data_IF_012017598457
#
_entry.id   IF_012017598457
#
_cell.length_a   1.000
_cell.length_b   1.000
_cell.length_c   1.000
_cell.angle_alpha   90.00
_cell.angle_beta   90.00
_cell.angle_gamma   90.00
#
_symmetry.space_group_name_H-M   'P 1'
#
loop_
_entity.id
_entity.type
_entity.pdbx_description
1 polymer ?
#
# COMPACT_ATOMS: atom_id res chain seq x y z
N UNK A 1 -21.55 11.43 -62.38
CA UNK A 1 -22.19 10.96 -61.23
C UNK A 1 -20.66 11.60 -60.34
N UNK A 2 -21.55 12.29 -59.73
CA UNK A 2 -20.66 13.15 -58.85
C UNK A 2 -20.19 12.21 -57.19
N UNK A 3 -19.24 11.19 -57.03
CA UNK A 3 -19.29 10.20 -55.88
C UNK A 3 -18.99 11.40 -54.48
N UNK A 4 -19.85 11.28 -53.46
CA UNK A 4 -19.50 12.15 -52.34
C UNK A 4 -18.00 11.36 -51.72
N UNK A 5 -17.39 12.03 -51.40
CA UNK A 5 -16.37 11.35 -50.53
C UNK A 5 -16.93 11.86 -49.16
N UNK A 6 -17.53 10.65 -48.12
CA UNK A 6 -17.78 10.87 -46.51
C UNK A 6 -16.90 10.68 -45.54
N UNK A 7 -15.82 11.81 -45.05
CA UNK A 7 -14.83 11.66 -43.91
C UNK A 7 -15.59 11.17 -42.50
N UNK A 8 -14.97 10.11 -41.99
CA UNK A 8 -15.49 9.59 -40.96
C UNK A 8 -14.81 9.81 -40.26
N UNK A 9 -14.56 11.29 -39.27
CA UNK A 9 -14.20 11.64 -37.97
C UNK A 9 -14.10 10.54 -37.04
N UNK A 10 -13.06 9.91 -36.52
CA UNK A 10 -13.42 9.50 -35.15
C UNK A 10 -12.42 10.07 -34.06
N UNK A 11 -13.85 10.46 -33.42
CA UNK A 11 -13.68 11.47 -32.20
C UNK A 11 -13.13 10.61 -31.04
N UNK A 12 -11.64 10.43 -30.76
CA UNK A 12 -11.05 9.55 -29.46
C UNK A 12 -11.38 10.80 -28.30
N UNK A 13 -12.45 10.46 -27.56
CA UNK A 13 -13.09 10.83 -26.48
C UNK A 13 -11.62 10.85 -25.86
N UNK A 14 -10.51 11.50 -25.03
CA UNK A 14 -9.76 11.42 -23.96
C UNK A 14 -10.68 11.67 -23.39
N UNK A 15 -11.13 10.62 -22.06
CA UNK A 15 -11.98 10.69 -20.48
C UNK A 15 -10.55 11.40 -19.84
N UNK A 16 -10.66 12.93 -19.82
CA UNK A 16 -9.83 13.20 -18.45
C UNK A 16 -10.87 12.87 -17.44
N UNK A 17 -10.89 11.54 -16.92
CA UNK A 17 -10.86 11.41 -15.77
C UNK A 17 -11.05 12.17 -14.87
N UNK A 18 -11.90 12.74 -14.33
CA UNK A 18 -12.17 13.84 -12.14
C UNK A 18 -11.07 12.47 -11.26
N UNK A 19 -9.87 12.19 -11.34
CA UNK A 19 -9.57 12.03 -10.32
C UNK A 19 -10.18 12.10 -8.95
N UNK A 20 -11.39 11.16 -9.02
CA UNK A 20 -12.17 11.47 -7.54
C UNK A 20 -11.16 11.18 -6.00
N UNK A 21 -10.87 12.03 -5.61
CA UNK A 21 -10.21 11.86 -4.35
C UNK A 21 -10.30 10.41 -3.30
N UNK A 22 -10.20 9.96 -4.02
CA UNK A 22 -10.28 8.39 -2.91
C UNK A 22 -8.73 8.08 -2.50
N UNK A 23 -8.93 7.31 -1.87
CA UNK A 23 -7.43 5.90 -1.55
C UNK A 23 -6.88 5.80 -2.52
N UNK A 24 -5.75 5.51 -2.93
CA UNK A 24 -4.73 4.73 -3.55
C UNK A 24 -4.09 3.90 -2.87
N UNK A 25 -4.04 2.50 -3.52
CA UNK A 25 -3.18 1.41 -3.19
C UNK A 25 -2.42 0.65 -4.26
N UNK A 26 -2.23 -0.65 -3.70
CA UNK A 26 -1.31 -1.44 -4.45
C UNK A 26 -2.26 -1.72 -5.13
N UNK A 27 -2.23 -1.97 -6.49
CA UNK A 27 -3.34 -2.42 -7.14
C UNK A 27 -3.05 -3.76 -8.43
N UNK A 28 -1.85 -3.94 -7.92
CA UNK A 28 -1.53 -5.39 -8.71
C UNK A 28 -0.20 -5.82 -8.33
N UNK A 29 -0.06 -7.31 -8.30
CA UNK A 29 1.43 -7.69 -8.27
C UNK A 29 2.01 -7.97 -9.42
N UNK A 30 3.41 -7.73 -9.25
CA UNK A 30 3.94 -7.63 -10.45
C UNK A 30 5.38 -8.92 -10.38
N UNK A 31 5.77 -8.85 -9.75
CA UNK A 31 6.69 -10.93 -9.20
C UNK A 31 6.50 -10.83 -7.82
N UNK A 32 6.68 -12.11 -7.12
CA UNK A 32 6.71 -12.33 -5.81
C UNK A 32 7.52 -13.84 -5.61
N UNK A 33 8.61 -14.08 -5.19
CA UNK A 33 9.16 -14.45 -4.60
C UNK A 33 9.23 -15.23 -3.19
N UNK A 34 8.52 -15.87 -2.30
CA UNK A 34 8.29 -16.09 -0.92
C UNK A 34 9.85 -16.91 -0.24
N UNK A 35 10.67 -16.75 -1.20
CA UNK A 35 11.77 -17.57 -0.13
C UNK A 35 11.73 -18.28 0.64
N UNK A 36 12.85 -18.20 1.61
CA UNK A 36 13.21 -19.45 2.83
C UNK A 36 12.04 -18.84 4.09
N UNK A 37 11.71 -18.86 5.16
CA UNK A 37 11.04 -18.82 6.08
C UNK A 37 9.70 -18.65 6.03
N UNK A 38 9.08 -18.32 4.76
CA UNK A 38 7.74 -17.97 4.29
C UNK A 38 6.79 -18.71 5.05
N UNK A 39 6.10 -18.11 6.06
CA UNK A 39 4.91 -18.80 6.91
C UNK A 39 4.09 -19.48 6.08
N UNK A 40 3.96 -20.99 6.20
CA UNK A 40 3.58 -22.09 5.74
C UNK A 40 1.67 -21.67 5.91
N UNK A 41 1.18 -21.26 4.30
CA UNK A 41 -0.09 -20.82 4.17
C UNK A 41 -0.25 -19.20 3.82
N UNK A 42 0.92 -18.32 4.11
CA UNK A 42 0.92 -17.38 4.02
C UNK A 42 1.26 -16.66 2.77
N UNK A 43 1.42 -17.58 1.64
CA UNK A 43 1.92 -16.87 0.74
C UNK A 43 1.60 -16.69 -0.65
N UNK A 44 0.18 -15.68 -0.18
CA UNK A 44 -1.06 -15.43 -1.22
C UNK A 44 -0.45 -13.22 -2.08
N UNK A 45 0.61 -13.55 -2.75
CA UNK A 45 1.26 -12.21 -3.10
C UNK A 45 -0.56 -11.42 -3.13
N UNK A 46 -1.50 -11.45 -3.54
CA UNK A 46 -2.52 -11.02 -3.82
C UNK A 46 -3.43 -10.30 -2.31
N UNK A 47 -3.40 -10.63 -1.09
CA UNK A 47 -3.20 -9.83 -0.04
C UNK A 47 -2.63 -9.20 0.52
N UNK A 48 -1.56 -8.66 -0.26
CA UNK A 48 -1.13 -7.30 -0.40
C UNK A 48 -1.81 -6.10 -1.15
N UNK A 49 -3.06 -6.25 -2.24
CA UNK A 49 -3.38 -5.79 -3.07
C UNK A 49 -4.68 -4.83 -2.19
N UNK A 50 -4.83 -3.49 -2.57
CA UNK A 50 -6.12 -2.80 -1.92
C UNK A 50 -6.31 -2.60 -0.48
N UNK A 51 -7.32 -2.42 0.13
CA UNK A 51 -7.19 -2.11 1.64
C UNK A 51 -6.73 -2.92 2.51
N UNK A 52 -6.34 -3.05 3.47
CA UNK A 52 -7.05 -4.36 4.67
C UNK A 52 -7.56 -4.77 4.78
N UNK A 53 -7.94 -6.18 5.11
CA UNK A 53 -9.05 -6.30 5.56
C UNK A 53 -9.92 -5.48 7.11
N UNK A 54 -11.25 -5.27 7.26
CA UNK A 54 -11.68 -3.90 8.56
C UNK A 54 -11.95 -4.59 9.42
N UNK A 55 -12.40 -6.59 8.74
CA UNK A 55 -13.14 -7.40 9.97
C UNK A 55 -12.27 -8.76 10.18
N UNK A 56 -11.64 -8.86 11.27
CA UNK A 56 -10.71 -10.44 11.11
C UNK A 56 -11.88 -11.89 11.27
N UNK A 57 -13.26 -11.52 11.05
CA UNK A 57 -14.41 -12.73 11.76
C UNK A 57 -14.15 -12.82 13.38
N UNK A 58 -13.50 -12.17 14.02
CA UNK A 58 -14.01 -12.20 15.69
C UNK A 58 -13.94 -10.86 16.25
N UNK A 59 -14.02 -9.63 15.11
CA UNK A 59 -13.96 -8.54 15.49
C UNK A 59 -13.80 -7.68 14.39
N UNK A 60 -13.84 -6.20 14.38
CA UNK A 60 -13.03 -5.22 14.04
C UNK A 60 -11.64 -5.55 13.42
N UNK A 61 -11.10 -4.81 12.94
CA UNK A 61 -9.38 -4.64 12.97
C UNK A 61 -9.08 -3.66 13.70
N UNK A 62 -8.22 -3.66 15.00
CA UNK A 62 -7.89 -2.73 15.61
C UNK A 62 -6.66 -2.89 16.16
N UNK A 63 -5.70 -1.62 16.38
CA UNK A 63 -4.25 -1.77 16.89
C UNK A 63 -3.64 -2.61 17.62
N UNK A 64 -5.45 -3.53 18.24
CA UNK A 64 -5.10 -4.71 19.36
C UNK A 64 -5.63 -6.05 18.51
N UNK A 65 -6.33 -6.23 17.42
CA UNK A 65 -6.61 -7.42 16.24
C UNK A 65 -6.46 -7.04 15.15
N UNK A 66 -5.53 -7.74 14.68
CA UNK A 66 -5.21 -8.12 13.35
C UNK A 66 -5.51 -8.93 12.31
N UNK A 67 -6.22 -8.26 11.34
CA UNK A 67 -6.54 -9.73 10.66
C UNK A 67 -5.75 -10.83 10.44
N UNK A 68 -5.77 -12.15 10.15
CA UNK A 68 -5.08 -13.36 10.35
C UNK A 68 -5.19 -14.27 9.73
N UNK A 69 -5.76 -14.40 8.00
CA UNK A 69 -6.17 -15.20 7.55
C UNK A 69 -4.83 -15.19 6.63
N UNK A 70 -5.19 -16.09 5.15
CA UNK A 70 -3.82 -16.24 4.18
C UNK A 70 -4.27 -15.33 3.12
N UNK A 71 -5.50 -14.74 3.58
CA UNK A 71 -5.88 -13.71 2.10
C UNK A 71 -5.94 -12.47 2.90
N UNK A 72 -5.65 -11.97 4.26
CA UNK A 72 -5.66 -10.51 4.61
C UNK A 72 -4.07 -10.34 4.68
N UNK A 73 -3.00 -11.03 4.51
CA UNK A 73 -1.58 -10.56 4.44
C UNK A 73 -0.55 -11.63 3.66
N UNK A 74 0.47 -11.17 3.53
CA UNK A 74 1.47 -11.90 2.52
C UNK A 74 2.85 -12.13 3.43
N UNK A 75 2.92 -13.36 3.32
CA UNK A 75 4.78 -13.01 4.04
C UNK A 75 5.71 -13.25 3.34
N UNK A 76 6.97 -12.73 2.82
CA UNK A 76 8.26 -12.57 2.35
C UNK A 76 9.02 -13.01 3.63
N UNK A 77 9.67 -13.93 2.81
CA UNK A 77 10.55 -14.85 3.81
C UNK A 77 12.52 -14.21 3.47
N UNK A 78 13.29 -14.54 4.39
CA UNK A 78 14.20 -14.59 3.84
C UNK A 78 15.15 -15.35 2.49
N UNK A 79 15.65 -13.70 1.92
CA UNK A 79 15.94 -13.98 0.71
C UNK A 79 14.87 -13.42 -0.50
N UNK A 80 13.89 -13.29 0.05
CA UNK A 80 12.35 -13.20 -0.70
C UNK A 80 12.21 -11.68 -0.93
N UNK A 81 11.09 -11.46 -1.92
CA UNK A 81 10.63 -10.32 -2.63
C UNK A 81 9.44 -10.17 -3.22
N UNK A 82 8.95 -9.39 -2.61
CA UNK A 82 7.03 -8.72 -3.31
C UNK A 82 7.36 -7.62 -4.31
N UNK A 83 6.87 -7.53 -5.35
CA UNK A 83 7.07 -6.32 -5.84
C UNK A 83 5.47 -6.18 -6.72
N UNK A 84 5.20 -5.03 -6.08
CA UNK A 84 4.01 -4.36 -6.54
C UNK A 84 3.43 -3.29 -7.17
N UNK A 85 2.84 -2.77 -8.30
CA UNK A 85 2.67 -1.86 -9.09
C UNK A 85 1.56 -1.33 -7.95
N UNK A 86 0.88 0.16 -7.94
CA UNK A 86 0.79 0.89 -7.79
C UNK A 86 -0.54 1.43 -8.68
N UNK A 87 -2.13 1.44 -7.94
CA UNK A 87 -2.90 2.18 -8.97
C UNK A 87 -2.60 3.73 -9.38
N UNK A 88 -2.26 4.57 -8.81
CA UNK A 88 -1.84 5.59 -9.02
C UNK A 88 -0.31 5.82 -9.18
N UNK A 89 0.17 6.58 -10.02
CA UNK A 89 1.84 7.14 -9.50
C UNK A 89 1.63 8.02 -7.97
N UNK A 90 2.58 7.38 -7.33
CA UNK A 90 2.87 8.11 -6.13
C UNK A 90 4.00 9.84 -6.88
N UNK A 91 3.43 10.73 -5.78
CA UNK A 91 4.06 12.33 -6.27
C UNK A 91 5.12 12.44 -5.17
N UNK A 92 6.25 12.46 -5.24
CA UNK A 92 7.36 12.56 -4.11
C UNK A 92 7.44 14.06 -4.03
N UNK A 93 6.93 14.38 -2.13
CA UNK A 93 7.51 15.83 -1.76
C UNK A 93 7.64 15.85 -0.75
N UNK A 94 7.48 17.26 0.05
CA UNK A 94 8.28 16.85 1.10
C UNK A 94 7.28 16.53 2.54
N UNK A 95 7.26 14.99 2.73
CA UNK A 95 6.73 14.69 3.48
C UNK A 95 7.13 13.42 3.71
N UNK A 96 6.20 12.53 4.33
CA UNK A 96 5.49 10.88 4.10
C UNK A 96 4.79 10.03 3.15
N UNK A 97 4.83 9.97 1.96
CA UNK A 97 3.77 9.61 1.06
C UNK A 97 3.18 8.12 1.02
N UNK A 98 4.15 7.42 1.56
CA UNK A 98 4.02 6.04 1.04
C UNK A 98 3.95 4.70 2.24
N UNK A 99 2.45 4.70 2.34
CA UNK A 99 1.86 4.06 3.84
C UNK A 99 2.26 2.43 3.45
N UNK A 100 3.13 2.10 4.51
CA UNK A 100 2.79 0.25 4.77
C UNK A 100 2.40 -0.10 6.16
N UNK A 101 1.32 -0.79 5.69
CA UNK A 101 0.51 -1.57 6.43
C UNK A 101 1.53 -3.06 6.57
N UNK A 102 1.51 -3.55 7.73
CA UNK A 102 2.24 -4.58 8.50
C UNK A 102 1.76 -5.70 9.09
N UNK A 103 1.12 -6.88 9.25
CA UNK A 103 0.86 -7.70 10.35
C UNK A 103 1.44 -7.19 11.55
N UNK A 104 0.97 -6.78 12.44
CA UNK A 104 1.41 -5.77 13.79
C UNK A 104 0.12 -5.31 14.69
N UNK A 105 0.38 -5.58 16.04
CA UNK A 105 -0.21 -5.17 16.96
C UNK A 105 0.09 -4.43 18.01
N UNK A 106 -0.54 -4.08 18.60
CA UNK A 106 0.17 -3.68 20.31
C UNK A 106 -0.18 -4.89 20.96
N UNK A 107 0.73 -4.89 21.89
CA UNK A 107 0.36 -5.81 23.02
C UNK A 107 -0.57 -5.40 24.22
N UNK A 108 -1.90 -5.29 24.19
CA UNK A 108 -2.50 -4.83 25.12
C UNK A 108 -2.78 -4.83 26.61
N UNK A 109 -2.20 -3.95 27.60
CA UNK A 109 -2.29 -4.31 28.75
C UNK A 109 -3.60 -3.70 29.24
N UNK A 110 -3.88 -5.24 29.73
CA UNK A 110 -5.58 -5.08 30.49
C UNK A 110 -6.67 -5.36 29.65
N UNK A 111 -6.71 -6.79 29.13
CA UNK A 111 -8.23 -6.92 28.46
C UNK A 111 -9.32 -7.59 29.12
N UNK A 112 -10.58 -6.64 28.14
CA UNK A 112 -10.29 -6.12 26.66
C UNK A 112 -10.64 -4.93 26.79
N UNK A 113 -10.31 -4.06 27.71
CA UNK A 113 -10.85 -2.18 28.03
C UNK A 113 -10.02 -1.66 28.39
N UNK A 114 -8.49 -2.31 28.71
CA UNK A 114 -7.02 -1.32 28.55
C UNK A 114 -6.62 -1.09 27.23
N UNK A 115 -5.05 -0.31 27.32
CA UNK A 115 -4.73 0.22 26.25
C UNK A 115 -3.44 -0.33 26.23
N UNK A 116 -2.03 0.16 26.06
CA UNK A 116 -0.87 -0.18 25.96
C UNK A 116 -0.21 -0.43 27.34
N UNK A 117 0.84 -1.01 26.81
CA UNK A 117 1.67 -1.44 28.46
C UNK A 117 2.66 -0.05 28.24
N UNK A 118 3.97 0.00 28.87
CA UNK A 118 4.56 1.17 29.46
C UNK A 118 6.29 0.33 29.68
N UNK A 119 7.06 0.52 28.79
CA UNK A 119 7.14 0.82 27.79
C UNK A 119 5.96 -0.24 26.76
N UNK A 120 5.52 0.04 25.31
CA UNK A 120 4.67 -0.33 24.50
C UNK A 120 5.41 -1.24 23.80
N UNK A 121 4.53 -2.48 24.27
CA UNK A 121 5.44 -3.45 23.22
C UNK A 121 4.56 -4.15 22.02
N UNK A 122 4.62 -4.71 21.05
CA UNK A 122 4.71 -5.18 20.01
C UNK A 122 4.52 -6.94 19.40
N UNK A 123 3.75 -7.38 19.05
CA UNK A 123 3.43 -8.55 19.14
C UNK A 123 4.44 -9.22 17.76
N UNK A 124 4.75 -8.26 16.87
CA UNK A 124 5.95 -8.63 16.50
C UNK A 124 7.06 -7.80 15.83
N UNK A 125 8.04 -7.29 16.39
CA UNK A 125 8.64 -6.11 16.87
C UNK A 125 9.93 -6.77 15.58
N UNK A 126 9.96 -7.86 15.05
CA UNK A 126 10.80 -7.84 13.67
C UNK A 126 10.44 -7.64 12.44
N UNK A 127 9.74 -6.79 11.93
CA UNK A 127 9.06 -6.54 11.09
C UNK A 127 10.02 -5.62 10.14
N UNK A 128 10.98 -6.21 9.06
CA UNK A 128 11.79 -5.47 8.47
C UNK A 128 11.91 -5.76 7.15
N UNK A 129 11.72 -4.59 6.10
CA UNK A 129 12.34 -5.35 4.66
C UNK A 129 13.23 -3.91 4.01
N UNK A 130 14.46 -4.39 2.92
CA UNK A 130 14.58 -3.33 2.55
C UNK A 130 13.48 -3.11 1.59
N UNK A 131 13.01 -1.41 1.29
CA UNK A 131 12.44 -0.80 0.40
C UNK A 131 12.87 -0.19 -1.16
N UNK A 132 12.46 -0.75 -2.11
CA UNK A 132 12.60 0.49 -3.62
C UNK A 132 11.44 0.57 -3.89
N UNK A 133 11.61 1.80 -4.89
CA UNK A 133 10.62 2.32 -5.45
C UNK A 133 11.30 2.75 -7.23
N UNK A 134 9.92 2.73 -7.80
CA UNK A 134 10.46 2.62 -9.45
C UNK A 134 9.44 3.40 -10.07
N UNK A 135 9.80 4.33 -11.19
CA UNK A 135 9.03 4.72 -11.98
C UNK A 135 8.12 3.81 -13.07
N UNK A 136 8.77 2.95 -13.08
CA UNK A 136 8.44 1.85 -14.56
C UNK A 136 9.15 0.46 -14.01
N UNK A 137 9.31 0.10 -12.92
CA UNK A 137 9.36 -1.38 -12.47
C UNK A 137 11.20 -1.90 -13.18
N UNK A 138 11.74 -1.29 -13.70
CA UNK A 138 12.98 -1.57 -14.36
C UNK A 138 14.45 -1.09 -13.44
N UNK A 139 14.40 0.28 -13.21
CA UNK A 139 15.12 1.00 -12.54
C UNK A 139 14.78 1.18 -11.19
N UNK A 140 15.68 0.39 -10.04
CA UNK A 140 15.35 0.24 -8.84
C UNK A 140 16.20 1.40 -7.95
N UNK A 141 15.53 1.97 -7.30
CA UNK A 141 16.26 3.30 -5.88
C UNK A 141 15.65 3.05 -4.77
N UNK A 142 16.39 2.40 -4.30
CA UNK A 142 16.28 1.72 -2.51
C UNK A 142 16.30 3.05 -1.66
N UNK A 143 15.38 3.43 -1.12
CA UNK A 143 14.96 4.09 0.49
C UNK A 143 16.02 3.46 1.19
N UNK A 144 15.92 4.42 2.55
CA UNK A 144 16.90 4.54 3.82
C UNK A 144 18.59 4.30 3.30
N UNK A 145 18.67 4.72 2.44
CA UNK A 145 20.15 4.41 2.07
C UNK A 145 20.77 2.76 1.09
N UNK A 146 19.41 2.05 1.43
CA UNK A 146 19.84 0.70 1.13
C UNK A 146 19.08 -0.29 2.35
N UNK A 147 19.22 0.44 3.62
CA UNK A 147 19.44 -0.33 5.11
C UNK A 147 18.15 -0.92 4.87
N UNK A 148 17.85 -1.77 5.74
CA UNK A 148 16.09 -2.21 6.26
C UNK A 148 15.62 -1.17 6.99
N UNK A 149 14.01 -0.92 6.49
CA UNK A 149 13.33 -0.32 7.51
C UNK A 149 12.11 -1.24 8.37
N UNK A 150 12.22 -0.56 9.21
CA UNK A 150 11.33 -0.97 10.38
C UNK A 150 9.57 -1.08 10.02
N UNK A 151 8.79 -2.29 10.14
CA UNK A 151 7.46 -1.70 9.92
C UNK A 151 6.84 -1.95 11.55
N UNK A 152 6.65 -0.79 12.28
CA UNK A 152 6.30 -1.10 13.61
C UNK A 152 4.96 -0.64 14.19
N UNK A 153 4.46 0.48 13.24
CA UNK A 153 3.19 0.58 13.82
C UNK A 153 1.93 -0.33 13.18
N UNK A 154 1.10 -0.96 14.33
CA UNK A 154 -0.21 -1.14 14.05
C UNK A 154 -1.16 -0.13 13.09
N UNK A 155 -2.06 -1.11 12.00
CA UNK A 155 -3.14 -0.72 11.34
C UNK A 155 -4.38 -0.27 12.05
N UNK A 156 -5.43 0.70 12.28
CA UNK A 156 -6.46 0.88 13.02
C UNK A 156 -7.72 1.35 11.78
N UNK A 157 -8.41 0.06 11.31
CA UNK A 157 -9.53 0.18 10.26
C UNK A 157 -10.79 1.21 11.15
N UNK A 158 -10.64 1.94 11.96
CA UNK A 158 -11.44 2.42 12.37
C UNK A 158 -10.89 3.50 13.67
N UNK A 159 -11.53 4.76 13.66
CA UNK A 159 -11.14 6.09 14.45
C UNK A 159 -11.82 5.70 15.53
N UNK A 160 -13.13 5.02 15.97
CA UNK A 160 -13.56 5.04 17.25
C UNK A 160 -13.44 3.76 17.65
N UNK A 161 -13.81 3.53 18.99
CA UNK A 161 -13.65 2.33 19.43
C UNK A 161 -14.72 0.94 19.60
N UNK A 162 -16.33 1.93 19.00
CA UNK A 162 -17.32 1.06 18.36
C UNK A 162 -17.31 0.61 17.21
N UNK A 163 -15.81 0.99 16.19
CA UNK A 163 -15.50 0.53 14.49
C UNK A 163 -16.98 0.50 13.88
N UNK A 164 -17.29 2.20 14.08
CA UNK A 164 -18.52 2.87 13.67
C UNK A 164 -17.92 3.88 12.26
N UNK A 165 -16.53 4.41 12.45
CA UNK A 165 -16.01 5.69 11.86
C UNK A 165 -15.15 4.77 11.26
N UNK A 166 -14.80 5.22 9.62
CA UNK A 166 -13.73 4.19 9.15
C UNK A 166 -12.64 5.32 9.36
N UNK A 167 -11.31 4.70 9.45
CA UNK A 167 -10.36 5.44 9.65
C UNK A 167 -9.60 6.18 7.74
N UNK A 168 -8.86 7.18 7.93
CA UNK A 168 -8.22 7.82 6.65
C UNK A 168 -6.64 6.57 5.85
N UNK A 169 -6.90 6.11 5.56
CA UNK A 169 -5.97 4.88 5.09
C UNK A 169 -4.92 5.67 3.84
N UNK A 170 -5.65 6.87 3.91
CA UNK A 170 -4.61 7.97 2.80
C UNK A 170 -4.28 9.33 3.66
N UNK A 171 -4.09 9.40 4.71
CA UNK A 171 -4.04 10.21 5.91
C UNK A 171 -2.59 9.92 6.28
N UNK A 172 -1.16 10.33 6.19
CA UNK A 172 0.03 9.78 6.88
C UNK A 172 0.11 9.86 8.67
N UNK A 173 0.37 8.98 9.04
CA UNK A 173 0.70 8.54 10.59
C UNK A 173 2.39 9.27 10.75
N UNK A 174 2.54 9.92 11.75
CA UNK A 174 3.87 10.39 11.69
C UNK A 174 4.20 10.53 13.88
N UNK A 175 3.31 10.07 13.97
CA UNK A 175 3.56 9.98 15.77
C UNK A 175 4.78 8.71 16.26
N UNK A 176 5.34 8.47 16.74
CA UNK A 176 6.85 7.86 17.62
C UNK A 176 5.93 6.74 18.22
N UNK A 177 6.61 5.41 18.07
CA UNK A 177 6.23 4.09 18.81
C UNK A 177 5.99 4.46 20.52
N UNK A 178 6.89 5.40 21.19
CA UNK A 178 6.60 6.33 22.65
C UNK A 178 5.58 6.80 23.18
N UNK A 179 4.91 7.64 21.96
CA UNK A 179 3.62 7.97 22.29
C UNK A 179 2.74 7.58 22.64
N UNK A 180 2.65 5.94 22.41
CA UNK A 180 2.03 4.66 22.89
C UNK A 180 2.47 4.27 24.42
N UNK A 181 3.61 5.11 25.19
CA UNK A 181 3.95 4.49 26.18
C UNK A 181 2.65 4.95 27.40
N UNK A 182 1.84 3.34 27.65
CA UNK A 182 0.96 3.26 29.39
C UNK A 182 -0.10 3.75 28.68
N UNK A 183 -0.59 3.98 27.45
CA UNK A 183 -2.15 4.34 27.29
C UNK A 183 -3.66 3.61 28.18
N UNK A 184 -4.25 3.96 28.73
CA UNK A 184 -4.71 3.35 29.42
C UNK A 184 -5.91 2.52 28.91
N UNK A 185 -6.39 3.17 27.89
CA UNK A 185 -7.45 2.57 26.63
C UNK A 185 -7.41 2.42 25.18
N UNK A 186 -8.49 1.79 24.95
CA UNK A 186 -8.11 1.95 23.21
C UNK A 186 -8.63 3.00 22.60
N UNK A 187 -9.72 3.81 23.31
CA UNK A 187 -9.81 5.00 22.81
C UNK A 187 -8.85 6.01 22.79
N UNK A 188 -8.08 6.17 23.88
CA UNK A 188 -6.98 7.16 23.92
C UNK A 188 -5.56 6.42 22.94
N UNK A 189 -5.66 5.33 23.01
CA UNK A 189 -4.67 5.21 21.46
C UNK A 189 -5.26 5.49 20.58
N UNK A 190 -6.37 5.38 20.25
CA UNK A 190 -7.10 5.72 18.51
C UNK A 190 -7.30 7.31 18.60
N UNK A 191 -7.03 8.13 19.64
CA UNK A 191 -7.18 9.44 19.77
C UNK A 191 -5.36 9.75 19.36
N UNK A 192 -4.66 9.01 19.64
CA UNK A 192 -3.21 9.36 18.92
C UNK A 192 -3.06 8.94 17.59
N UNK A 193 -4.14 8.00 17.27
CA UNK A 193 -4.00 7.73 15.10
C UNK A 193 -5.26 8.80 15.04
N UNK A 194 -5.62 9.98 15.46
CA UNK A 194 -6.18 11.30 14.95
C UNK A 194 -6.60 10.74 13.29
N UNK A 195 -7.37 9.68 13.51
CA UNK A 195 -8.39 8.83 12.30
C UNK A 195 -7.60 8.62 10.99
N UNK A 196 -5.97 8.53 11.06
CA UNK A 196 -5.68 7.99 10.14
C UNK A 196 -5.59 6.37 10.82
N UNK A 197 -5.38 5.43 9.56
CA UNK A 197 -5.39 4.32 9.72
C UNK A 197 -4.27 3.23 10.07
N UNK A 198 -2.92 4.26 10.66
CA UNK A 198 -1.91 3.95 11.16
C UNK A 198 -0.96 3.55 9.91
N UNK A 199 -0.02 2.10 10.14
CA UNK A 199 0.91 1.73 9.45
C UNK A 199 2.02 2.67 9.72
N UNK A 200 2.94 2.19 8.73
CA UNK A 200 4.49 2.59 8.51
C UNK A 200 4.53 3.80 7.45
N UNK A 201 4.54 5.23 7.45
CA UNK A 201 4.50 5.78 6.27
C UNK A 201 6.00 6.14 6.07
N UNK A 202 6.49 6.28 4.46
CA UNK A 202 7.70 6.66 4.35
C UNK A 202 7.71 8.08 3.43
N UNK A 203 8.93 8.61 3.70
CA UNK A 203 9.32 9.47 2.68
C UNK A 203 10.05 8.52 2.03
N UNK A 204 9.63 9.20 0.21
CA UNK A 204 10.04 8.47 -0.65
C UNK A 204 11.19 9.98 -1.21
N UNK A 205 11.32 10.63 -1.20
CA UNK A 205 11.71 12.01 -1.79
C UNK A 205 13.82 11.40 -1.88
N UNK A 206 13.73 10.73 -1.17
CA UNK A 206 15.83 10.62 -1.49
C UNK A 206 15.64 9.54 -2.48
N UNK A 207 14.58 9.28 -3.63
CA UNK A 207 14.67 8.32 -4.11
C UNK A 207 14.84 9.30 -6.03
N UNK A 208 14.82 10.49 -5.68
CA UNK A 208 14.82 11.48 -6.73
C UNK A 208 13.83 10.96 -8.13
N UNK A 209 12.91 10.41 -7.74
CA UNK A 209 11.87 10.50 -8.72
C UNK A 209 10.95 11.39 -9.01
N UNK A 210 10.71 11.82 -10.13
CA UNK A 210 9.22 13.08 -9.93
C UNK A 210 7.71 12.40 -9.82
N UNK A 211 7.79 10.69 -10.02
CA UNK A 211 7.26 9.75 -9.85
C UNK A 211 7.21 8.47 -9.68
N UNK A 212 6.69 7.54 -9.14
CA UNK A 212 6.92 6.35 -8.21
C UNK A 212 5.66 5.38 -9.12
N UNK A 213 5.55 4.51 -9.35
CA UNK A 213 4.74 3.53 -9.98
C UNK A 213 4.89 2.07 -9.25
N UNK A 214 5.81 1.71 -8.68
CA UNK A 214 6.15 0.48 -8.55
C UNK A 214 6.80 0.70 -7.14
N UNK A 215 6.81 -0.09 -6.04
CA UNK A 215 7.17 -0.68 -5.17
C UNK A 215 8.02 -2.09 -4.95
N UNK A 216 8.65 -2.45 -4.26
CA UNK A 216 9.44 -3.83 -3.98
C UNK A 216 9.70 -3.89 -2.66
N UNK A 217 9.67 -4.47 -1.77
CA UNK A 217 9.98 -5.30 -0.17
C UNK A 217 11.13 -6.69 -1.00
N UNK A 218 11.71 -6.58 -0.35
CA UNK A 218 13.06 -7.77 0.13
C UNK A 218 13.33 -7.67 1.51
N UNK A 219 13.88 -9.16 1.86
CA UNK A 219 14.02 -9.13 3.01
C UNK A 219 15.27 -10.35 2.66
N UNK A 220 16.73 -9.34 2.82
CA UNK A 220 17.84 -9.99 2.50
C UNK A 220 18.04 -11.18 3.44
N UNK A 221 17.79 -10.83 4.60
CA UNK A 221 18.65 -12.08 6.20
C UNK A 221 17.63 -11.64 6.87
N UNK A 222 17.25 -12.46 8.07
CA UNK A 222 16.69 -12.35 9.08
C UNK A 222 15.09 -13.10 9.09
N UNK A 223 14.35 -12.12 10.07
CA UNK A 223 12.97 -13.28 10.10
C UNK A 223 12.52 -12.55 8.76
N UNK A 224 11.35 -13.39 8.58
CA UNK A 224 10.40 -12.82 7.68
C UNK A 224 9.15 -11.31 7.69
N UNK A 225 8.97 -10.54 6.53
CA UNK A 225 8.10 -9.55 6.79
C UNK A 225 7.19 -9.73 6.16
N UNK A 226 5.62 -9.51 6.53
CA UNK A 226 4.17 -10.15 6.24
C UNK A 226 3.63 -8.44 6.17
N UNK A 227 3.15 -8.65 4.97
CA UNK A 227 2.63 -7.43 4.10
C UNK A 227 0.67 -7.54 4.40
N UNK A 228 0.28 -6.38 4.86
CA UNK A 228 -0.94 -6.60 4.49
C UNK A 228 -1.51 -5.77 3.25
N UNK A 229 -1.11 -4.09 2.95
CA UNK A 229 -1.32 -3.30 2.32
C UNK A 229 -0.22 -2.07 1.76
N UNK A 230 -0.34 -1.49 0.68
CA UNK A 230 0.41 -0.48 0.80
C UNK A 230 -0.60 0.94 0.19
N UNK A 231 -0.69 1.74 0.89
CA UNK A 231 -1.46 3.30 0.45
C UNK A 231 -0.60 4.24 0.18
N UNK A 232 -0.88 5.10 -0.86
CA UNK A 232 -0.84 6.27 -1.28
C UNK A 232 -1.23 7.79 -0.21
N UNK A 233 -0.68 8.58 0.31
CA UNK A 233 -1.34 9.76 0.82
C UNK A 233 -1.83 10.84 0.23
N UNK A 234 -3.35 10.78 0.38
CA UNK A 234 -4.06 11.90 -0.07
C UNK A 234 -3.60 12.46 -1.20
N UNK A 235 -2.71 13.57 -0.80
CA UNK A 235 -2.14 14.36 -1.00
C UNK A 235 -0.77 14.60 -2.24
N UNK A 236 -0.59 13.23 -2.21
CA UNK A 236 0.24 12.67 -3.27
C UNK A 236 -0.15 11.74 -4.41
N UNK A 237 -1.73 11.66 -4.55
CA UNK A 237 -2.17 10.59 -5.42
C UNK A 237 -1.61 11.70 -6.69
N UNK A 238 -1.37 10.75 -7.93
CA UNK A 238 -0.97 11.21 -9.16
C UNK A 238 -1.86 10.65 -10.09
N UNK A 239 -1.22 10.62 -11.13
CA UNK A 239 -2.35 10.06 -12.39
C UNK A 239 -2.56 8.54 -12.31
N UNK A 240 -3.58 8.09 -12.93
CA UNK A 240 -3.37 5.71 -12.82
C UNK A 240 -2.08 5.45 -13.47
N UNK A 241 -1.71 4.37 -13.09
CA UNK A 241 -0.67 3.92 -13.85
C UNK A 241 -0.88 2.83 -15.10
N UNK A 242 -0.67 3.03 -15.64
CA UNK A 242 -1.47 2.84 -17.04
C UNK A 242 -1.10 1.01 -17.10
N UNK A 243 -2.31 0.75 -16.93
CA UNK A 243 -2.22 -1.05 -17.36
C UNK A 243 -1.83 -1.41 -19.02
N UNK A 244 -0.61 -2.47 -19.12
CA UNK A 244 0.01 -2.54 -19.87
C UNK A 244 -0.92 -2.99 -21.00
N UNK A 245 -2.03 -3.46 -20.80
CA UNK A 245 -3.06 -3.96 -22.07
C UNK A 245 -4.02 -2.61 -22.57
N UNK A 246 -3.86 -1.68 -21.97
CA UNK A 246 -4.44 0.18 -22.58
C UNK A 246 -3.50 0.35 -23.71
N UNK A 247 -1.95 -0.17 -23.94
CA UNK A 247 -1.58 0.67 -24.91
C UNK A 247 -1.76 -0.79 -26.44
N UNK A 248 -2.30 -1.59 -26.37
CA UNK A 248 -2.64 -2.46 -26.93
C UNK A 248 -3.89 -2.36 -28.09
N UNK A 249 -4.89 -1.34 -27.37
CA UNK A 249 -6.03 -1.04 -27.93
C UNK A 249 -5.80 0.65 -28.78
N UNK A 250 -4.58 1.16 -28.32
CA UNK A 250 -4.36 2.25 -29.11
C UNK A 250 -3.48 1.84 -30.68
N UNK A 251 -3.05 0.78 -30.19
CA UNK A 251 -2.10 0.00 -31.23
C UNK A 251 -3.13 -0.19 -32.40
N UNK A 252 -4.23 -1.01 -31.99
CA UNK A 252 -4.91 -1.75 -33.30
C UNK A 252 -5.71 -0.98 -34.13
N UNK A 253 -6.14 0.20 -32.90
CA UNK A 253 -7.13 1.17 -34.15
C UNK A 253 -6.39 2.08 -35.48
N UNK A 254 -4.97 2.36 -35.10
CA UNK A 254 -4.05 2.83 -35.64
C UNK A 254 -3.87 2.22 -37.14
N UNK A 255 -3.79 0.80 -36.88
CA UNK A 255 -3.60 -0.17 -38.26
C UNK A 255 -4.51 -0.42 -39.03
N UNK A 256 -5.75 -0.51 -38.26
CA UNK A 256 -7.42 -0.49 -39.28
C UNK A 256 -7.54 0.75 -40.10
N UNK A 257 -6.85 1.53 -39.57
CA UNK A 257 -7.50 2.87 -40.24
C UNK A 257 -5.99 3.69 -41.52
N UNK A 258 -5.46 2.75 -41.28
CA UNK A 258 -4.04 2.57 -42.60
C UNK A 258 -4.16 1.74 -43.56
N UNK A 259 -5.34 0.70 -43.56
CA UNK A 259 -5.75 -0.14 -44.66
C UNK A 259 -6.42 0.31 -45.52
N UNK A 260 -7.17 1.73 -45.13
CA UNK A 260 -8.35 1.62 -46.74
C UNK A 260 -7.67 3.13 -47.43
N UNK A 261 -6.93 2.57 -48.27
CA UNK A 261 -6.13 3.65 -49.57
C UNK A 261 -5.54 2.62 -50.15
N UNK A 262 -6.25 2.00 -51.02
CA UNK A 262 -5.86 1.42 -52.57
C UNK A 262 -7.60 1.10 -53.06
#
# INVERSE_FOLDING_TARGET
MKKSLTAVVLILAVSAGTVQAGTSFAGRVVSYDPSTASESGYTNPEAALGQIAVDTGWGATTPFNMPFTSDDFVTIGEGGHLTLELENYLLPGDGFELGVFSYQMFYQDGWPDGGTTDPVDLFRPTQMAVVEVSEGGSDWYALNGGDRIQMDMPAAAYSDAEATIESDFSKPFTVSLSDFDGLGSVQEVLDVFDGSAGGTWLDVSEAGLDRIGYVRFTVPYGDAFELEAVSIASGAIGAAVPEPLSILLLGTGACFLRRRSS
#
